data_IF_710327649494
#
_entry.id   IF_710327649494
#
_cell.length_a   1.000
_cell.length_b   1.000
_cell.length_c   1.000
_cell.angle_alpha   90.00
_cell.angle_beta   90.00
_cell.angle_gamma   90.00
#
_symmetry.space_group_name_H-M   'P 1'
#
loop_
_entity.id
_entity.type
_entity.pdbx_description
1 polymer ?
#
# COMPACT_ATOMS: atom_id res chain seq x y z
N UNK A 1 -9.30 15.17 -4.96
CA UNK A 1 -9.02 16.54 -5.40
C UNK A 1 -8.00 17.06 -4.85
N UNK A 2 -6.78 17.40 -5.28
CA UNK A 2 -5.57 18.01 -5.04
C UNK A 2 -6.02 19.33 -4.52
N UNK A 3 -5.69 20.06 -3.56
CA UNK A 3 -6.19 21.43 -3.20
C UNK A 3 -5.64 22.44 -4.80
N UNK A 4 -5.77 22.88 -5.02
CA UNK A 4 -5.83 24.26 -5.79
C UNK A 4 -4.91 25.19 -5.30
N UNK A 5 -3.77 25.31 -5.51
CA UNK A 5 -2.81 26.42 -4.68
C UNK A 5 -3.93 27.50 -5.19
N UNK A 6 -4.50 28.52 -3.84
CA UNK A 6 -4.75 29.73 -3.64
C UNK A 6 -3.53 30.56 -3.99
N UNK A 7 -3.57 31.51 -4.98
CA UNK A 7 -2.76 32.72 -5.05
C UNK A 7 -2.46 33.55 -4.27
N UNK A 8 -1.09 33.02 -3.72
CA UNK A 8 -0.98 34.54 -2.54
C UNK A 8 -1.41 36.00 -3.43
N UNK A 9 -2.09 36.65 -2.45
CA UNK A 9 -2.22 37.98 -2.61
C UNK A 9 -1.12 38.83 -2.78
N UNK A 10 -0.52 38.33 -2.29
CA UNK A 10 1.18 39.42 -2.08
C UNK A 10 2.33 39.44 -2.90
N UNK A 11 1.95 39.18 -3.60
CA UNK A 11 2.87 39.11 -5.24
C UNK A 11 4.18 38.68 -5.18
N UNK A 12 4.44 37.98 -4.08
CA UNK A 12 5.74 37.33 -3.58
C UNK A 12 6.24 36.12 -4.67
N UNK A 13 6.64 35.74 -5.41
CA UNK A 13 6.69 34.73 -6.42
C UNK A 13 7.07 33.56 -5.36
N UNK A 14 6.19 32.20 -5.76
CA UNK A 14 6.56 31.33 -4.61
C UNK A 14 7.99 30.72 -4.98
N UNK A 15 8.10 30.45 -3.25
CA UNK A 15 9.83 30.18 -3.62
C UNK A 15 9.97 28.77 -4.74
N UNK A 16 10.97 29.07 -5.42
CA UNK A 16 11.16 28.43 -6.56
C UNK A 16 11.29 26.49 -6.25
N UNK A 17 10.06 25.84 -6.86
CA UNK A 17 10.20 24.24 -6.50
C UNK A 17 11.02 23.66 -6.55
N UNK A 18 11.74 23.22 -5.83
CA UNK A 18 13.22 22.57 -6.24
C UNK A 18 13.02 21.60 -7.03
N UNK A 19 13.02 21.29 -8.11
CA UNK A 19 12.72 20.27 -8.73
C UNK A 19 13.77 19.48 -8.38
N UNK A 20 13.40 17.95 -7.87
CA UNK A 20 14.14 17.09 -7.56
C UNK A 20 15.57 16.72 -8.38
N UNK A 21 16.54 16.46 -7.94
CA UNK A 21 17.64 15.94 -8.82
C UNK A 21 17.77 15.23 -8.91
N UNK A 22 17.81 13.80 -8.17
CA UNK A 22 17.93 12.73 -8.11
C UNK A 22 16.44 11.89 -7.67
N UNK A 23 16.85 10.79 -7.57
CA UNK A 23 15.93 9.39 -7.79
C UNK A 23 14.93 9.95 -6.03
N UNK A 24 16.04 9.78 -5.03
CA UNK A 24 15.68 9.99 -3.39
C UNK A 24 14.62 11.04 -3.15
N UNK A 25 15.12 12.24 -3.88
CA UNK A 25 14.91 13.48 -3.43
C UNK A 25 13.13 13.32 -4.60
N UNK A 26 13.16 12.99 -5.45
CA UNK A 26 11.57 12.15 -5.86
C UNK A 26 10.76 11.50 -4.86
N UNK A 27 11.41 10.78 -4.08
CA UNK A 27 10.47 10.16 -2.64
C UNK A 27 10.02 10.38 -1.69
N UNK A 28 8.63 11.09 -1.33
CA UNK A 28 7.89 12.11 -1.34
C UNK A 28 7.96 11.55 0.12
N UNK A 29 8.87 11.70 0.84
CA UNK A 29 8.77 11.35 2.74
C UNK A 29 10.35 12.06 3.30
N UNK A 30 9.59 12.38 4.14
CA UNK A 30 10.80 12.94 4.96
C UNK A 30 11.65 11.66 5.73
N UNK A 31 11.21 11.07 6.70
CA UNK A 31 11.59 9.91 7.83
C UNK A 31 10.68 8.84 7.52
N UNK A 32 11.53 7.49 7.69
CA UNK A 32 10.95 6.29 8.17
C UNK A 32 11.78 5.81 9.65
N UNK A 33 10.97 5.49 10.74
CA UNK A 33 10.67 4.96 11.79
C UNK A 33 11.08 3.47 11.75
N UNK A 34 11.91 3.19 13.08
CA UNK A 34 12.24 1.63 13.06
C UNK A 34 10.97 0.99 13.23
N UNK A 35 9.85 1.07 14.02
CA UNK A 35 8.60 1.21 14.85
C UNK A 35 7.59 1.46 13.06
N UNK A 36 7.78 1.41 12.02
CA UNK A 36 6.66 1.77 10.91
C UNK A 36 6.14 3.33 10.96
N UNK A 37 6.70 3.21 11.95
CA UNK A 37 5.78 5.36 11.80
C UNK A 37 6.71 6.11 10.66
N UNK A 38 5.99 6.46 10.23
CA UNK A 38 6.95 7.04 8.69
C UNK A 38 6.03 8.87 8.89
N UNK A 39 7.01 9.65 8.56
CA UNK A 39 6.82 10.80 8.86
C UNK A 39 6.52 11.48 7.14
N UNK A 40 5.72 11.64 6.78
CA UNK A 40 5.66 12.05 5.23
C UNK A 40 6.13 13.60 4.78
N UNK A 41 5.44 14.72 5.44
CA UNK A 41 5.59 15.88 5.75
C UNK A 41 5.81 16.29 7.35
N UNK A 42 5.94 17.51 7.63
CA UNK A 42 6.22 18.29 8.60
C UNK A 42 4.69 18.16 8.97
N UNK A 43 4.50 17.82 10.19
CA UNK A 43 2.99 18.03 10.88
C UNK A 43 2.23 16.47 10.78
N UNK A 44 2.56 15.60 9.48
CA UNK A 44 2.02 14.46 9.37
C UNK A 44 2.60 12.96 9.65
N UNK A 45 1.72 11.83 9.82
CA UNK A 45 2.81 10.69 10.78
C UNK A 45 1.55 9.87 9.78
N UNK A 46 2.16 8.62 9.14
CA UNK A 46 1.69 7.01 8.56
C UNK A 46 2.21 6.05 9.36
N UNK A 47 1.33 5.01 9.49
CA UNK A 47 1.17 3.47 9.11
C UNK A 47 0.42 2.99 8.68
N UNK A 48 1.25 1.59 8.51
CA UNK A 48 0.82 0.75 7.44
C UNK A 48 0.06 -0.66 7.47
N UNK A 49 -0.80 -0.97 7.43
CA UNK A 49 -1.04 -2.95 8.16
C UNK A 49 -1.30 -3.31 6.72
N UNK A 50 -0.72 -4.07 6.45
CA UNK A 50 -0.82 -5.51 5.54
C UNK A 50 -2.09 -5.98 5.96
N UNK A 51 -3.33 -6.56 5.43
CA UNK A 51 -4.27 -7.64 5.45
C UNK A 51 -4.30 -8.20 4.24
N UNK A 52 -5.26 -9.66 4.42
CA UNK A 52 -5.93 -10.62 3.64
C UNK A 52 -6.94 -10.39 3.17
N UNK A 53 -7.64 -11.62 2.22
CA UNK A 53 -9.03 -11.48 1.50
C UNK A 53 -9.99 -11.60 2.76
N UNK A 54 -11.00 -11.62 2.74
CA UNK A 54 -12.21 -12.48 3.45
C UNK A 54 -12.75 -13.44 1.98
N UNK A 55 -13.03 -14.59 2.25
CA UNK A 55 -13.79 -15.37 1.49
C UNK A 55 -15.09 -15.17 1.47
N UNK A 56 -15.59 -13.65 0.72
CA UNK A 56 -16.61 -13.57 0.72
C UNK A 56 -17.74 -14.44 -0.54
N UNK A 57 -16.88 -14.65 -1.53
CA UNK A 57 -17.36 -15.44 -2.64
C UNK A 57 -18.11 -16.82 -1.95
N UNK A 58 -17.47 -17.73 -1.02
CA UNK A 58 -17.70 -19.12 -0.86
C UNK A 58 -18.92 -18.66 0.54
N UNK A 59 -18.96 -17.17 1.14
CA UNK A 59 -19.96 -17.25 2.28
C UNK A 59 -21.34 -17.24 1.73
N UNK A 60 -22.32 -17.88 2.97
CA UNK A 60 -23.63 -18.08 2.60
C UNK A 60 -23.91 -16.82 2.63
N UNK A 61 -25.60 -16.26 2.15
CA UNK A 61 -25.93 -15.21 1.66
C UNK A 61 -26.25 -14.18 3.32
N UNK A 62 -26.77 -15.10 4.17
CA UNK A 62 -26.40 -14.77 5.69
C UNK A 62 -25.16 -13.78 6.13
N UNK A 63 -23.83 -14.77 6.08
CA UNK A 63 -22.76 -14.28 6.27
C UNK A 63 -22.19 -13.35 5.48
N UNK A 64 -22.74 -13.14 4.18
CA UNK A 64 -22.50 -12.16 2.93
C UNK A 64 -22.64 -10.51 3.56
N UNK A 65 -24.30 -10.88 4.15
CA UNK A 65 -24.83 -9.73 4.92
C UNK A 65 -24.37 -9.28 6.22
N UNK A 66 -23.79 -9.80 6.81
CA UNK A 66 -23.01 -9.68 8.26
C UNK A 66 -21.73 -9.13 7.65
N UNK A 67 -20.70 -9.81 6.57
CA UNK A 67 -19.70 -9.06 6.16
C UNK A 67 -19.40 -7.90 5.93
N UNK A 68 -20.67 -7.92 5.09
CA UNK A 68 -20.97 -6.00 4.53
C UNK A 68 -21.35 -5.46 5.94
N UNK A 69 -22.14 -5.59 6.94
CA UNK A 69 -21.79 -4.81 8.24
C UNK A 69 -21.02 -4.57 9.26
N UNK A 70 -19.85 -5.24 8.98
CA UNK A 70 -18.86 -5.29 9.55
C UNK A 70 -18.01 -4.10 9.01
N UNK A 71 -17.88 -4.48 7.63
CA UNK A 71 -17.05 -3.70 6.82
C UNK A 71 -17.88 -2.10 6.72
N UNK A 72 -19.00 -2.09 6.75
CA UNK A 72 -19.66 -0.65 6.73
C UNK A 72 -18.80 -0.10 8.46
N UNK A 73 -18.96 -0.78 8.96
CA UNK A 73 -18.55 -0.77 10.58
C UNK A 73 -17.36 -0.14 10.84
N UNK A 74 -16.48 -0.78 10.19
CA UNK A 74 -15.30 -0.52 10.25
C UNK A 74 -14.55 0.80 9.56
N UNK A 75 -15.43 0.87 8.17
CA UNK A 75 -14.74 2.28 7.33
C UNK A 75 -15.70 3.61 8.41
N UNK A 76 -16.64 3.41 9.10
CA UNK A 76 -17.06 4.15 10.26
C UNK A 76 -16.30 4.40 11.24
N UNK A 77 -15.48 3.60 11.65
CA UNK A 77 -14.69 3.35 12.47
C UNK A 77 -13.87 4.97 12.26
N UNK A 78 -12.84 5.16 11.56
CA UNK A 78 -12.29 6.48 10.41
C UNK A 78 -12.88 7.96 11.10
N UNK A 79 -12.91 8.75 12.03
CA UNK A 79 -13.26 10.53 11.96
C UNK A 79 -12.27 11.09 10.86
N UNK A 80 -12.81 12.41 11.31
CA UNK A 80 -12.14 13.23 9.90
C UNK A 80 -10.63 13.93 10.52
N UNK A 81 -10.18 13.30 11.59
CA UNK A 81 -9.29 13.72 11.83
C UNK A 81 -7.92 12.31 11.45
N UNK A 82 -8.52 11.16 11.16
CA UNK A 82 -7.88 9.98 10.63
C UNK A 82 -7.56 10.20 8.97
N UNK A 83 -6.92 10.36 8.54
CA UNK A 83 -6.95 9.85 7.07
C UNK A 83 -6.17 8.56 6.88
N UNK A 84 -6.97 7.74 5.59
CA UNK A 84 -6.66 6.90 5.33
C UNK A 84 -6.36 6.23 3.57
N UNK A 85 -5.90 5.13 3.49
CA UNK A 85 -5.58 4.76 2.38
C UNK A 85 -5.90 3.47 1.76
N UNK A 86 -6.62 2.57 0.85
CA UNK A 86 -6.40 1.03 0.92
C UNK A 86 -5.54 1.36 -0.55
N UNK A 87 -4.67 0.25 -0.54
CA UNK A 87 -3.69 -0.08 -1.46
C UNK A 87 -3.62 -1.29 -1.93
N UNK A 88 -3.77 -1.85 -3.51
CA UNK A 88 -3.90 -2.85 -3.72
C UNK A 88 -2.38 -2.69 -4.72
N UNK A 89 -1.71 -4.00 -4.21
CA UNK A 89 -0.62 -3.70 -5.46
C UNK A 89 -0.15 -5.47 -5.76
N UNK A 90 -0.05 -4.96 -6.95
CA UNK A 90 0.20 -6.61 -8.08
C UNK A 90 1.69 -6.30 -8.08
N UNK A 91 2.85 -6.92 -7.80
CA UNK A 91 3.82 -7.36 -8.11
C UNK A 91 4.43 -8.50 -8.71
N UNK A 92 5.12 -8.35 -9.58
CA UNK A 92 5.91 -9.89 -10.41
C UNK A 92 6.63 -10.12 -9.26
N UNK A 93 6.32 -11.62 -8.77
CA UNK A 93 6.33 -12.49 -7.65
C UNK A 93 7.72 -12.81 -8.13
N UNK A 94 8.93 -12.90 -7.46
CA UNK A 94 10.04 -13.73 -7.37
C UNK A 94 9.70 -14.78 -7.28
N UNK A 95 10.55 -15.77 -8.75
CA UNK A 95 10.01 -16.86 -9.13
C UNK A 95 10.85 -18.28 -7.71
N UNK A 96 12.01 -17.45 -6.86
CA UNK A 96 12.83 -18.61 -6.01
C UNK A 96 11.81 -18.37 -5.12
N UNK A 97 11.57 -17.01 -4.22
CA UNK A 97 10.75 -16.58 -2.98
C UNK A 97 9.55 -17.33 -3.09
N UNK A 98 8.86 -17.20 -4.32
CA UNK A 98 7.64 -18.22 -4.90
C UNK A 98 7.95 -19.93 -4.63
N UNK A 99 8.89 -20.47 -5.57
CA UNK A 99 9.52 -21.85 -5.47
C UNK A 99 9.57 -21.97 -3.91
N UNK A 100 10.12 -21.46 -2.80
CA UNK A 100 10.47 -21.86 -1.49
C UNK A 100 8.94 -21.92 -0.61
N UNK A 101 8.08 -20.54 -1.15
CA UNK A 101 6.64 -20.78 -0.26
C UNK A 101 5.96 -21.70 -0.57
N UNK A 102 5.84 -22.79 -1.99
CA UNK A 102 5.34 -23.74 -2.33
C UNK A 102 5.71 -25.32 -1.82
N UNK A 103 7.13 -24.92 -1.49
CA UNK A 103 8.08 -26.38 -1.50
C UNK A 103 7.43 -26.74 -0.19
N UNK A 104 6.94 -28.22 -0.08
CA UNK A 104 6.24 -28.49 1.03
C UNK A 104 7.71 -29.36 1.55
N UNK A 105 8.40 -29.04 2.57
CA UNK A 105 9.70 -30.03 3.24
C UNK A 105 9.46 -31.25 3.87
N UNK A 106 10.47 -32.11 2.96
CA UNK A 106 10.47 -33.99 3.36
C UNK A 106 10.82 -33.86 4.64
N UNK A 107 9.89 -35.03 5.17
CA UNK A 107 9.87 -35.40 6.55
C UNK A 107 10.48 -36.67 6.94
N UNK A 108 10.56 -37.53 5.46
CA UNK A 108 10.88 -38.89 5.95
C UNK A 108 9.96 -39.83 6.22
N UNK A 109 8.80 -39.69 6.00
CA UNK A 109 7.86 -40.47 6.90
C UNK A 109 7.05 -41.53 6.03
N UNK A 110 7.08 -41.40 4.69
CA UNK A 110 6.70 -42.21 3.80
C UNK A 110 6.35 -41.89 3.17
N UNK A 111 5.80 -40.27 3.16
CA UNK A 111 4.86 -39.75 2.38
C UNK A 111 5.40 -38.29 1.24
N UNK A 112 6.74 -38.53 1.33
CA UNK A 112 7.54 -37.34 0.49
C UNK A 112 7.36 -37.27 -1.17
N UNK A 113 6.67 -38.46 -1.39
CA UNK A 113 6.09 -38.10 -2.87
C UNK A 113 4.95 -37.63 -3.60
N UNK A 114 3.96 -38.07 -2.16
CA UNK A 114 3.01 -37.37 -2.37
C UNK A 114 2.90 -35.96 -1.93
N UNK A 115 3.89 -34.84 -1.52
CA UNK A 115 4.65 -33.59 -1.51
C UNK A 115 5.39 -33.58 -2.48
N UNK A 116 5.88 -33.54 -3.00
CA UNK A 116 6.47 -33.52 -4.45
C UNK A 116 5.07 -33.41 -5.68
N UNK A 117 3.90 -34.47 -5.43
CA UNK A 117 3.13 -34.31 -6.39
C UNK A 117 2.49 -33.32 -6.16
N UNK A 118 2.11 -33.20 -5.06
CA UNK A 118 1.15 -31.68 -4.52
C UNK A 118 1.81 -30.31 -4.52
N UNK A 119 2.98 -30.37 -4.38
CA UNK A 119 4.16 -29.39 -5.04
C UNK A 119 4.28 -28.65 -6.09
N UNK A 120 4.36 -29.93 -7.10
CA UNK A 120 4.34 -30.07 -9.06
C UNK A 120 2.98 -29.37 -8.83
N UNK A 121 1.69 -30.49 -8.53
CA UNK A 121 0.07 -29.85 -8.99
C UNK A 121 -0.17 -27.89 -8.18
N UNK A 122 0.53 -27.30 -7.28
CA UNK A 122 0.30 -26.14 -7.21
C UNK A 122 1.23 -25.32 -8.02
N UNK A 123 2.61 -25.96 -8.03
CA UNK A 123 3.37 -25.02 -9.41
C UNK A 123 2.84 -24.79 -11.04
N UNK A 124 2.12 -25.61 -10.79
CA UNK A 124 1.03 -25.92 -12.40
C UNK A 124 -0.24 -25.24 -12.27
N UNK A 125 -0.99 -25.15 -11.28
CA UNK A 125 -2.19 -24.05 -11.05
C UNK A 125 -1.55 -22.98 -10.84
N UNK A 126 -0.16 -22.62 -10.67
CA UNK A 126 0.11 -20.80 -10.41
C UNK A 126 0.10 -20.43 -11.93
N UNK A 127 1.19 -21.42 -12.29
CA UNK A 127 1.16 -21.25 -14.11
C UNK A 127 0.29 -21.04 -14.83
N UNK A 128 -1.06 -21.58 -14.49
CA UNK A 128 -2.20 -21.77 -15.01
C UNK A 128 -3.13 -20.28 -14.97
N UNK A 129 -2.86 -19.87 -13.99
CA UNK A 129 -4.04 -19.05 -13.17
C UNK A 129 -3.43 -17.60 -12.64
N UNK A 130 -1.90 -17.37 -12.37
CA UNK A 130 -1.67 -15.98 -11.93
C UNK A 130 -0.52 -15.60 -12.67
N UNK A 131 -0.26 -15.69 -13.57
CA UNK A 131 0.84 -14.70 -14.28
C UNK A 131 2.06 -14.72 -14.13
N UNK A 132 2.43 -15.06 -12.17
CA UNK A 132 3.53 -14.85 -11.54
C UNK A 132 3.30 -13.31 -10.96
N UNK A 133 1.87 -13.04 -10.31
CA UNK A 133 1.39 -11.51 -10.17
C UNK A 133 1.53 -12.28 -8.73
N UNK A 134 1.96 -11.52 -7.45
CA UNK A 134 1.45 -11.54 -6.11
C UNK A 134 0.52 -10.39 -5.91
N UNK A 135 -0.84 -10.66 -5.60
CA UNK A 135 -1.46 -9.50 -5.00
C UNK A 135 -1.63 -9.38 -3.39
N UNK A 136 -0.80 -8.22 -3.15
CA UNK A 136 -1.47 -7.67 -1.87
C UNK A 136 -2.05 -6.19 -1.42
N UNK A 137 -2.57 -6.28 -0.21
CA UNK A 137 -3.64 -4.99 0.32
C UNK A 137 -2.88 -4.60 1.32
N UNK A 138 -2.86 -3.34 1.13
CA UNK A 138 -2.63 -2.01 2.69
C UNK A 138 -3.50 -1.76 2.65
N UNK A 139 -3.30 -1.27 4.18
CA UNK A 139 -4.79 0.12 4.71
C UNK A 139 -3.16 1.08 5.54
N UNK A 140 -3.21 1.70 5.02
CA UNK A 140 -2.28 2.96 5.33
C UNK A 140 -3.22 3.92 5.92
N UNK A 141 -2.64 4.34 7.58
CA UNK A 141 -3.47 5.50 7.75
C UNK A 141 -2.73 6.73 8.81
N UNK A 142 -3.43 7.87 8.76
CA UNK A 142 -2.08 8.74 9.35
C UNK A 142 -2.93 9.88 9.71
N UNK A 143 -2.18 10.78 11.15
CA UNK A 143 -2.54 11.63 11.43
C UNK A 143 -1.63 12.82 11.55
N UNK A 144 -2.69 14.22 11.98
CA UNK A 144 -1.58 15.76 12.05
C UNK A 144 -0.97 15.91 13.49
N UNK A 145 -0.21 16.12 13.43
CA UNK A 145 0.44 16.24 14.96
C UNK A 145 1.87 17.00 15.24
N UNK A 146 2.35 17.82 15.66
CA UNK A 146 3.54 18.85 15.85
C UNK A 146 5.09 18.14 16.11
N UNK A 147 4.42 16.64 17.18
CA UNK A 147 5.98 15.87 17.46
C UNK A 147 5.82 14.21 17.84
N UNK A 148 6.81 13.68 17.05
CA UNK A 148 6.75 12.16 17.27
C UNK A 148 5.89 11.62 18.70
N UNK A 149 6.54 12.68 19.70
CA UNK A 149 6.08 11.97 20.81
C UNK A 149 4.43 12.03 21.26
N UNK A 150 3.91 13.11 20.62
CA UNK A 150 2.82 13.62 20.68
C UNK A 150 1.88 12.36 19.54
N UNK A 151 2.47 12.33 18.66
CA UNK A 151 1.87 11.42 17.50
C UNK A 151 1.58 10.30 17.90
N UNK A 152 2.78 9.17 18.18
CA UNK A 152 2.96 7.63 18.54
C UNK A 152 1.94 7.10 19.22
N UNK A 153 1.96 7.43 20.57
CA UNK A 153 0.61 6.63 21.57
C UNK A 153 -0.55 6.83 20.89
N UNK A 154 -1.09 7.69 19.81
CA UNK A 154 -2.14 7.90 19.01
C UNK A 154 -2.51 7.33 18.06
N UNK A 155 -1.55 6.70 17.23
CA UNK A 155 -1.04 6.22 16.21
C UNK A 155 -0.98 4.55 16.62
N UNK A 156 -0.52 4.23 18.03
CA UNK A 156 -0.57 2.90 18.45
C UNK A 156 -1.92 2.48 19.04
N UNK A 157 -2.86 3.43 19.59
CA UNK A 157 -4.23 3.74 19.84
C UNK A 157 -4.92 2.87 18.45
N UNK A 158 -5.02 3.90 17.38
CA UNK A 158 -5.62 3.15 16.07
C UNK A 158 -5.14 2.19 15.79
N UNK A 159 -3.65 1.79 15.82
CA UNK A 159 -3.41 0.42 15.20
C UNK A 159 -4.31 -0.40 15.97
N UNK A 160 -4.01 -0.32 17.13
CA UNK A 160 -4.60 -1.58 18.06
C UNK A 160 -6.17 -1.67 17.97
N UNK A 161 -6.69 -0.89 17.17
CA UNK A 161 -8.40 -0.69 17.68
C UNK A 161 -8.85 -1.20 15.93
N UNK A 162 -7.77 -1.02 14.84
CA UNK A 162 -7.59 -1.63 13.46
C UNK A 162 -7.75 -2.56 13.51
N UNK A 163 -6.84 -3.36 14.19
CA UNK A 163 -6.68 -4.91 14.21
C UNK A 163 -7.37 -5.35 15.10
N UNK A 164 -8.19 -5.00 16.00
CA UNK A 164 -9.36 -5.80 16.81
C UNK A 164 -10.47 -5.65 15.33
N UNK A 165 -10.74 -4.75 14.82
CA UNK A 165 -11.59 -4.65 13.74
C UNK A 165 -11.60 -5.71 12.41
N UNK A 166 -9.96 -5.55 11.79
CA UNK A 166 -9.77 -7.05 11.50
C UNK A 166 -10.28 -8.36 12.02
N UNK A 167 -9.85 -8.35 13.24
CA UNK A 167 -9.76 -9.65 13.54
C UNK A 167 -11.47 -9.75 13.57
N UNK A 168 -12.27 -9.06 14.33
CA UNK A 168 -13.76 -9.15 13.99
C UNK A 168 -14.43 -9.61 12.81
N UNK A 169 -14.12 -8.68 11.50
CA UNK A 169 -13.71 -9.41 10.12
C UNK A 169 -13.73 -11.14 9.94
N UNK A 170 -13.08 -11.10 10.76
CA UNK A 170 -11.71 -12.61 10.71
C UNK A 170 -11.05 -12.27 9.45
N UNK A 171 -10.28 -11.17 9.31
CA UNK A 171 -9.24 -10.94 8.61
C UNK A 171 -8.01 -10.71 9.23
N UNK A 172 -7.07 -11.55 8.28
CA UNK A 172 -5.42 -11.56 9.05
C UNK A 172 -5.30 -10.54 8.43
N UNK A 173 -4.35 -9.55 9.66
CA UNK A 173 -4.18 -8.75 9.15
C UNK A 173 -2.29 -8.78 10.26
N UNK A 174 -1.53 -7.67 9.60
CA UNK A 174 -0.08 -7.47 10.44
C UNK A 174 0.31 -6.06 10.12
N UNK A 175 0.39 -5.77 11.89
CA UNK A 175 1.19 -3.86 11.26
C UNK A 175 2.61 -4.27 10.49
N UNK A 176 2.79 -3.32 9.51
CA UNK A 176 4.30 -3.15 9.21
C UNK A 176 5.59 -2.31 10.06
N UNK A 177 6.35 -3.02 10.21
CA UNK A 177 7.78 -2.12 11.03
C UNK A 177 8.27 -1.39 9.70
N UNK A 178 9.19 -0.47 10.49
CA UNK A 178 9.98 0.14 8.99
C UNK A 178 10.79 -0.52 8.03
N UNK A 179 11.39 -1.54 8.19
CA UNK A 179 11.85 -2.12 7.35
C UNK A 179 10.74 -3.23 6.48
N UNK A 180 9.74 -3.90 6.78
CA UNK A 180 8.96 -4.25 5.87
C UNK A 180 7.95 -2.80 4.91
N UNK A 181 8.18 -2.10 5.97
CA UNK A 181 7.48 -1.02 4.96
C UNK A 181 8.56 -0.45 4.00
N UNK A 182 9.76 -0.16 4.03
CA UNK A 182 10.78 0.10 3.46
C UNK A 182 11.26 -1.08 1.90
N UNK A 183 10.74 -2.54 2.65
CA UNK A 183 10.27 -3.61 1.21
C UNK A 183 9.21 -3.17 0.69
N UNK A 184 8.15 -2.69 1.23
CA UNK A 184 7.19 -2.56 0.35
C UNK A 184 7.30 -1.05 -0.87
N UNK A 185 8.09 -0.53 -0.40
CA UNK A 185 8.22 0.64 -1.01
C UNK A 185 9.20 0.64 -1.80
N UNK A 186 10.43 -0.40 -1.50
CA UNK A 186 11.36 -0.89 -2.62
C UNK A 186 10.75 -1.49 -3.98
N UNK A 187 9.93 -2.81 -3.39
CA UNK A 187 9.52 -3.51 -4.66
C UNK A 187 8.28 -2.83 -5.51
N UNK A 188 7.69 -1.76 -4.85
CA UNK A 188 6.66 -0.55 -5.76
C UNK A 188 7.84 0.13 -6.59
N UNK A 189 9.09 0.57 -6.09
CA UNK A 189 10.18 1.91 -6.95
C UNK A 189 11.19 0.82 -7.83
N UNK A 190 11.15 -0.61 -7.73
CA UNK A 190 12.05 -1.55 -8.19
C UNK A 190 11.32 -2.67 -9.16
N UNK A 191 10.52 -2.40 -9.77
CA UNK A 191 9.28 -3.42 -10.38
C UNK A 191 10.16 -4.65 -11.32
N UNK A 192 10.99 -3.74 -11.35
CA UNK A 192 12.21 -4.71 -12.90
C UNK A 192 12.86 -5.83 -12.07
N UNK A 193 12.58 -6.38 -10.78
CA UNK A 193 13.33 -6.86 -10.27
C UNK A 193 15.22 -7.37 -10.07
N UNK A 194 15.60 -5.85 -10.92
CA UNK A 194 16.84 -5.63 -11.39
C UNK A 194 17.59 -5.66 -9.80
N UNK A 195 16.80 -4.88 -9.28
CA UNK A 195 17.82 -4.51 -7.20
C UNK A 195 16.68 -5.27 -6.15
N UNK A 196 18.19 -6.33 -6.13
CA UNK A 196 17.66 -7.31 -4.47
C UNK A 196 17.90 -5.82 -3.50
N UNK A 197 16.58 -6.01 -2.73
CA UNK A 197 16.62 -5.45 -1.11
C UNK A 197 17.49 -5.84 -0.55
N UNK A 198 17.92 -4.88 0.05
CA UNK A 198 19.05 -4.89 0.96
C UNK A 198 19.20 -3.47 2.26
N UNK A 199 19.14 -3.89 3.34
CA UNK A 199 18.65 -2.64 4.25
C UNK A 199 18.82 -3.42 5.69
N UNK A 200 19.73 -1.98 6.26
CA UNK A 200 19.79 -2.46 7.61
C UNK A 200 20.42 -1.06 8.54
N UNK A 201 19.45 -0.98 10.00
CA UNK A 201 18.74 0.00 10.44
C UNK A 201 20.45 0.29 10.85
N UNK A 202 21.49 -0.06 11.42
CA UNK A 202 23.08 -0.49 11.99
C UNK A 202 23.59 0.29 10.90
N UNK A 203 23.78 -0.20 9.38
CA UNK A 203 24.93 0.35 9.10
C UNK A 203 23.75 1.51 7.77
N UNK A 204 23.18 2.24 8.28
CA UNK A 204 22.46 3.99 7.79
C UNK A 204 23.21 4.45 8.59
N UNK A 205 23.23 4.52 10.10
CA UNK A 205 24.32 5.25 11.04
C UNK A 205 25.73 5.10 11.28
N UNK A 206 26.20 4.34 10.60
CA UNK A 206 27.82 4.16 10.01
C UNK A 206 27.98 4.76 8.94
N UNK A 207 27.01 4.88 7.67
CA UNK A 207 27.30 5.12 6.54
C UNK A 207 26.66 6.39 6.43
N UNK A 208 26.18 6.88 7.14
CA UNK A 208 25.76 8.19 6.56
C UNK A 208 24.88 8.32 5.33
N UNK A 209 24.72 7.22 5.05
CA UNK A 209 23.22 7.32 3.96
C UNK A 209 22.02 7.24 4.49
N UNK A 210 20.77 7.71 3.62
CA UNK A 210 19.15 7.87 3.86
C UNK A 210 18.63 6.64 3.82
N UNK A 211 17.67 6.34 4.73
CA UNK A 211 16.50 4.91 4.52
C UNK A 211 16.32 4.97 2.83
N UNK A 212 15.97 6.11 1.93
CA UNK A 212 15.62 6.60 0.68
C UNK A 212 16.61 5.72 -0.55
N UNK A 213 18.01 5.90 0.10
CA UNK A 213 19.36 5.04 -0.60
C UNK A 213 18.71 3.65 -0.91
N UNK A 214 18.20 2.81 -0.07
CA UNK A 214 17.72 1.81 -0.09
C UNK A 214 17.01 1.07 -0.86
N UNK A 215 15.71 2.38 -1.05
CA UNK A 215 14.47 1.91 -1.87
C UNK A 215 14.38 2.47 -3.18
N UNK A 216 15.68 3.75 -3.44
CA UNK A 216 15.50 4.58 -4.65
C UNK A 216 15.66 3.77 -6.20
N UNK A 217 15.23 3.92 -7.03
CA UNK A 217 15.53 2.92 -8.49
C UNK A 217 16.62 3.37 -8.77
N UNK A 218 17.35 2.32 -9.73
CA UNK A 218 18.56 2.72 -10.36
C UNK A 218 18.48 3.69 -10.96
N UNK A 219 17.46 4.19 -12.12
CA UNK A 219 17.19 5.35 -12.94
C UNK A 219 15.42 5.47 -12.69
N UNK A 220 15.49 6.86 -12.89
CA UNK A 220 13.99 7.48 -12.93
C UNK A 220 14.08 8.69 -14.14
N UNK A 221 13.35 8.51 -14.65
CA UNK A 221 13.29 9.54 -16.05
C UNK A 221 11.80 9.52 -16.30
N UNK A 222 11.22 11.11 -16.83
CA UNK A 222 10.14 11.65 -17.15
C UNK A 222 10.25 12.16 -18.77
N UNK A 223 10.60 11.35 -19.81
CA UNK A 223 10.80 12.03 -21.15
C UNK A 223 8.99 12.40 -21.44
N UNK A 224 7.98 12.31 -20.93
CA UNK A 224 6.92 12.88 -21.66
C UNK A 224 6.12 13.03 -19.98
N UNK A 225 4.70 13.96 -20.39
CA UNK A 225 4.06 13.95 -19.83
C UNK A 225 3.34 12.89 -18.93
N UNK A 226 2.98 11.85 -20.05
CA UNK A 226 1.95 10.76 -19.80
C UNK A 226 2.61 9.37 -19.46
N UNK A 227 4.15 9.23 -19.65
CA UNK A 227 4.90 7.87 -18.85
C UNK A 227 5.70 8.10 -18.45
N UNK A 228 6.41 7.65 -17.50
CA UNK A 228 7.55 7.54 -16.79
C UNK A 228 8.70 6.20 -17.29
N UNK A 229 9.71 6.21 -16.81
CA UNK A 229 10.71 4.97 -17.10
C UNK A 229 11.20 5.19 -15.58
N UNK A 230 11.10 4.12 -15.34
CA UNK A 230 11.72 3.51 -13.70
C UNK A 230 12.35 2.21 -13.98
N UNK A 231 13.82 2.28 -13.74
CA UNK A 231 15.19 0.96 -14.15
C UNK A 231 14.62 0.83 -15.80
N UNK A 232 14.06 -0.23 -15.79
CA UNK A 232 13.77 -1.06 -16.85
C UNK A 232 12.57 -1.17 -17.33
N UNK A 233 11.84 -0.63 -16.72
CA UNK A 233 10.18 -0.86 -16.77
C UNK A 233 9.39 0.59 -17.36
N UNK A 234 8.46 0.50 -18.32
CA UNK A 234 7.86 1.75 -18.56
C UNK A 234 6.68 2.02 -17.54
N UNK A 235 5.81 3.10 -17.03
CA UNK A 235 5.00 3.01 -16.75
C UNK A 235 4.33 4.44 -16.43
N UNK A 236 2.95 4.39 -16.57
CA UNK A 236 1.58 5.63 -16.57
C UNK A 236 1.15 5.41 -14.59
N UNK A 237 0.89 7.32 -14.75
CA UNK A 237 -0.40 7.36 -13.89
C UNK A 237 -1.20 7.91 -14.11
N UNK A 238 -2.54 6.82 -14.21
CA UNK A 238 -3.83 7.52 -14.34
C UNK A 238 -4.57 7.63 -12.94
N UNK A 239 -5.74 8.63 -12.62
CA UNK A 239 -6.23 8.53 -11.83
C UNK A 239 -8.41 9.05 -12.08
N UNK A 240 -8.83 8.11 -11.64
CA UNK A 240 -10.28 7.43 -11.87
C UNK A 240 -11.15 8.79 -11.64
N UNK A 241 -11.54 9.88 -12.78
CA UNK A 241 -12.71 10.69 -12.36
C UNK A 241 -14.06 10.18 -13.02
N UNK A 242 -14.99 10.44 -11.85
CA UNK A 242 -16.07 9.79 -11.77
C UNK A 242 -17.25 10.57 -12.54
N UNK A 243 -18.11 10.74 -13.69
CA UNK A 243 -19.08 11.19 -14.38
C UNK A 243 -19.88 10.78 -14.50
N UNK A 244 -20.51 9.27 -13.31
CA UNK A 244 -21.38 8.51 -13.64
C UNK A 244 -22.05 8.70 -12.03
N UNK A 245 -23.42 8.83 -12.43
CA UNK A 245 -24.04 8.98 -10.94
C UNK A 245 -24.23 7.87 -10.12
N UNK A 246 -23.74 6.53 -10.89
CA UNK A 246 -23.72 5.02 -9.95
C UNK A 246 -22.29 4.57 -10.25
N UNK A 247 -21.90 3.68 -9.40
CA UNK A 247 -20.60 3.21 -9.79
C UNK A 247 -20.98 1.82 -9.02
N UNK A 248 -20.37 0.76 -9.80
CA UNK A 248 -20.79 -0.50 -9.85
C UNK A 248 -19.23 -0.93 -9.36
N UNK A 249 -19.24 -2.23 -8.64
CA UNK A 249 -17.89 -2.98 -8.16
C UNK A 249 -17.37 -3.79 -9.32
N UNK A 250 -17.89 -3.75 -10.30
CA UNK A 250 -17.38 -4.64 -11.77
C UNK A 250 -16.26 -3.32 -12.12
N UNK A 251 -16.06 -1.89 -12.12
CA UNK A 251 -15.00 -1.19 -12.47
C UNK A 251 -13.65 -1.54 -11.57
N UNK A 252 -14.02 -1.66 -10.30
CA UNK A 252 -12.71 -2.30 -9.46
C UNK A 252 -12.21 -3.22 -10.01
N UNK A 253 -12.83 -4.60 -10.03
CA UNK A 253 -12.67 -6.24 -10.21
C UNK A 253 -12.32 -6.06 -11.60
N UNK A 254 -12.24 -4.94 -12.76
CA UNK A 254 -11.87 -5.06 -14.10
C UNK A 254 -10.01 -4.83 -14.08
N UNK A 255 -9.73 -4.11 -12.92
CA UNK A 255 -8.50 -3.15 -12.94
C UNK A 255 -8.27 -4.37 -11.92
N UNK A 256 -8.22 -4.86 -11.03
CA UNK A 256 -7.72 -5.52 -10.22
C UNK A 256 -7.53 -6.61 -10.74
N UNK A 257 -8.54 -7.11 -11.93
CA UNK A 257 -7.89 -8.56 -12.58
C UNK A 257 -6.98 -8.14 -13.67
N UNK A 258 -6.17 -7.24 -14.13
CA UNK A 258 -5.37 -7.18 -15.16
C UNK A 258 -4.54 -7.47 -14.55
N UNK A 259 -3.87 -8.33 -15.66
CA UNK A 259 -2.59 -9.28 -15.95
C UNK A 259 -1.51 -8.11 -16.26
N UNK A 260 -0.74 -7.08 -14.73
CA UNK A 260 -0.10 -6.43 -14.96
C UNK A 260 0.15 -5.70 -13.74
N UNK A 261 1.55 -5.44 -13.44
CA UNK A 261 2.21 -5.11 -12.56
C UNK A 261 1.45 -3.63 -12.27
N UNK A 262 0.87 -3.40 -11.14
CA UNK A 262 -0.32 -2.16 -10.79
C UNK A 262 0.38 -2.28 -9.59
N UNK A 263 -0.33 -0.65 -8.83
CA UNK A 263 -0.84 -0.07 -7.93
C UNK A 263 -1.76 0.79 -8.09
N UNK A 264 -3.15 0.18 -7.44
CA UNK A 264 -4.49 0.70 -7.20
C UNK A 264 -4.42 1.29 -5.72
N UNK A 265 -4.32 2.78 -5.61
CA UNK A 265 -4.61 3.10 -4.29
C UNK A 265 -6.11 4.33 -4.06
N UNK A 266 -6.87 3.77 -3.33
CA UNK A 266 -8.13 4.72 -2.67
C UNK A 266 -7.49 5.75 -1.80
N UNK A 267 -7.71 6.58 -1.85
CA UNK A 267 -7.84 7.90 -0.62
C UNK A 267 -9.28 7.79 -0.65
N UNK A 268 -9.44 7.74 1.08
CA UNK A 268 -10.52 7.86 1.82
C UNK A 268 -10.56 9.15 3.01
N UNK A 269 -11.04 9.94 3.11
CA UNK A 269 -11.27 11.20 3.80
C UNK A 269 -12.98 11.25 4.50
N UNK A 270 -13.44 10.55 5.46
CA UNK A 270 -14.11 11.21 6.09
C UNK A 270 -14.54 12.37 6.12
N UNK A 271 -15.77 12.90 5.76
CA UNK A 271 -16.22 14.01 6.39
C UNK A 271 -16.97 14.55 7.45
N UNK A 272 -16.77 15.18 8.06
CA UNK A 272 -17.87 16.11 9.22
C UNK A 272 -19.07 15.77 8.96
N UNK A 273 -19.76 15.39 9.54
CA UNK A 273 -21.23 15.45 9.53
C UNK A 273 -22.60 16.19 9.20
N UNK A 274 -21.88 17.42 10.09
CA UNK A 274 -22.42 19.30 9.75
C UNK A 274 -22.08 18.88 8.37
N UNK A 275 -20.91 19.27 7.52
CA UNK A 275 -20.57 19.66 6.27
C UNK A 275 -21.25 18.36 5.56
N UNK A 276 -21.62 16.87 5.68
CA UNK A 276 -21.55 15.96 4.74
C UNK A 276 -23.14 16.54 5.00
N UNK A 277 -23.90 16.63 5.91
CA UNK A 277 -25.61 17.37 5.99
C UNK A 277 -25.92 18.83 4.78
N UNK A 278 -24.81 19.77 4.90
CA UNK A 278 -24.71 21.04 4.46
C UNK A 278 -24.38 20.73 2.51
N UNK A 279 -23.64 19.73 2.50
CA UNK A 279 -23.94 19.26 0.62
C UNK A 279 -24.35 18.58 0.21
N UNK A 280 -24.96 17.51 1.23
CA UNK A 280 -26.60 16.79 0.93
C UNK A 280 -27.70 17.77 0.18
N UNK A 281 -28.06 18.59 1.15
CA UNK A 281 -29.06 19.78 1.07
C UNK A 281 -28.71 20.88 -0.13
N UNK A 282 -27.57 20.91 -0.57
CA UNK A 282 -27.42 21.70 -1.82
C UNK A 282 -27.52 20.71 -3.19
#
# INVERSE_FOLDING_TARGET
MIPFLKKNKDGKKPPKSTVPRTAQESIPFQRMFEDGTCRVRPGYYTRTIQYQDINYQLAQQEDKTAIFEEWCSFLNFFDSSIHFELSFVNTATDSADFEKSIRIPYQQDGFDDVRAEYSQMLRQQLSKGNNGLTKTKFLTYGIEGDSMAQVKPRLEHIQNDLMNNFHRLGVLAKPLDGTERLRLMHGMLNMDGANKFHFNWKDIVKSGLSVKDAIAPTALAFKNSRTFQMGGIFGAVSFLNITASDLSDQLLKDFLDMDSSQIVTMHIQSVDQNRAIKTVKR
#
